data_IF_718150008024
#
_entry.id   IF_718150008024
#
_cell.length_a   1.000
_cell.length_b   1.000
_cell.length_c   1.000
_cell.angle_alpha   90.00
_cell.angle_beta   90.00
_cell.angle_gamma   90.00
#
_symmetry.space_group_name_H-M   'P 1'
#
loop_
_entity.id
_entity.type
_entity.pdbx_description
1 polymer ?
#
# COMPACT_ATOMS: atom_id res chain seq x y z
N UNK A 1 -57.30 -21.08 -37.83
CA UNK A 1 -57.40 -19.86 -37.08
C UNK A 1 -56.27 -20.30 -35.91
N UNK A 2 -54.88 -19.49 -36.51
CA UNK A 2 -53.61 -19.37 -35.98
C UNK A 2 -53.54 -18.01 -35.24
N UNK A 3 -52.98 -18.04 -33.94
CA UNK A 3 -53.00 -16.81 -33.02
C UNK A 3 -51.32 -17.23 -32.82
N UNK A 4 -50.67 -16.50 -33.50
CA UNK A 4 -49.00 -16.25 -33.54
C UNK A 4 -48.93 -14.91 -32.56
N UNK A 5 -49.15 -15.19 -31.32
CA UNK A 5 -48.80 -13.93 -29.96
C UNK A 5 -47.10 -14.01 -30.62
N UNK A 6 -46.38 -13.19 -31.11
CA UNK A 6 -45.16 -12.33 -31.15
C UNK A 6 -45.30 -12.17 -29.37
N UNK A 7 -43.74 -12.66 -28.88
CA UNK A 7 -43.11 -12.03 -27.72
C UNK A 7 -41.85 -10.98 -27.91
N UNK A 8 -42.17 -9.94 -27.54
CA UNK A 8 -40.75 -9.12 -27.61
C UNK A 8 -39.35 -9.06 -27.16
N UNK A 9 -38.72 -9.65 -27.63
CA UNK A 9 -37.05 -10.24 -27.17
C UNK A 9 -36.63 -8.67 -26.34
N UNK A 10 -36.18 -9.32 -25.64
CA UNK A 10 -35.48 -7.79 -24.45
C UNK A 10 -34.02 -8.02 -24.92
N UNK A 11 -33.74 -7.20 -26.03
CA UNK A 11 -31.87 -6.88 -25.88
C UNK A 11 -31.21 -6.25 -24.93
N UNK A 12 -31.16 -6.72 -23.86
CA UNK A 12 -30.29 -6.21 -22.54
C UNK A 12 -29.00 -5.54 -23.50
N UNK A 13 -28.44 -4.75 -24.13
CA UNK A 13 -27.91 -4.17 -24.48
C UNK A 13 -26.66 -4.11 -23.09
N UNK A 14 -25.51 -4.60 -22.81
CA UNK A 14 -24.28 -4.61 -22.52
C UNK A 14 -24.21 -2.88 -22.17
N UNK A 15 -24.15 -2.06 -20.99
CA UNK A 15 -23.79 -0.78 -20.89
C UNK A 15 -22.59 -0.78 -20.95
N UNK A 16 -21.85 -0.35 -21.82
CA UNK A 16 -20.17 -0.03 -22.16
C UNK A 16 -19.88 0.82 -21.07
N UNK A 17 -18.66 0.31 -20.87
CA UNK A 17 -17.76 0.91 -19.90
C UNK A 17 -17.76 2.50 -20.61
N UNK A 18 -17.56 3.35 -19.62
CA UNK A 18 -17.43 4.79 -19.53
C UNK A 18 -16.16 5.21 -19.56
N UNK A 19 -15.18 4.94 -20.38
CA UNK A 19 -14.22 5.70 -20.45
C UNK A 19 -14.04 7.03 -20.60
N UNK A 20 -13.33 7.56 -18.95
CA UNK A 20 -13.67 9.37 -18.58
C UNK A 20 -12.00 9.03 -18.86
N UNK A 21 -11.27 9.56 -20.10
CA UNK A 21 -10.22 9.89 -20.68
C UNK A 21 -10.43 11.35 -20.69
N UNK A 22 -9.63 12.12 -19.49
CA UNK A 22 -9.54 13.70 -18.85
C UNK A 22 -8.45 14.03 -19.69
N UNK A 23 -8.30 15.07 -21.05
CA UNK A 23 -7.19 15.68 -21.23
C UNK A 23 -7.47 16.72 -20.80
N UNK A 24 -6.25 16.70 -20.32
CA UNK A 24 -6.02 18.58 -20.17
C UNK A 24 -6.73 19.34 -20.10
N UNK A 25 -7.63 19.07 -19.39
CA UNK A 25 -8.79 21.07 -19.61
C UNK A 25 -8.73 21.10 -17.85
N UNK A 26 -8.86 22.70 -17.66
CA UNK A 26 -8.84 23.35 -16.63
C UNK A 26 -10.35 22.33 -15.68
N UNK A 27 -10.24 22.13 -14.48
CA UNK A 27 -11.00 22.09 -13.45
C UNK A 27 -12.51 22.14 -13.43
N UNK A 28 -13.00 20.94 -13.58
CA UNK A 28 -14.39 20.74 -12.84
C UNK A 28 -14.61 21.21 -11.39
N UNK A 29 -15.75 22.03 -11.06
CA UNK A 29 -16.33 22.28 -10.04
C UNK A 29 -17.14 20.97 -10.17
N UNK A 30 -17.47 20.27 -9.24
CA UNK A 30 -19.30 20.10 -8.78
C UNK A 30 -19.31 19.64 -7.67
N UNK A 31 -20.81 20.07 -7.20
CA UNK A 31 -20.96 20.25 -6.26
C UNK A 31 -21.62 18.94 -5.36
N UNK A 32 -21.46 19.14 -3.71
CA UNK A 32 -21.41 18.28 -2.94
C UNK A 32 -22.62 16.76 -3.06
N UNK A 33 -23.02 15.99 -3.55
CA UNK A 33 -23.46 14.91 -3.48
C UNK A 33 -22.62 13.55 -3.44
N UNK A 34 -22.43 12.55 -2.51
CA UNK A 34 -21.87 11.26 -2.91
C UNK A 34 -22.20 10.86 -3.74
N UNK A 35 -21.42 10.56 -4.83
CA UNK A 35 -22.05 10.15 -6.40
C UNK A 35 -21.36 8.96 -6.27
N UNK A 36 -22.10 8.06 -6.01
CA UNK A 36 -22.16 6.45 -6.17
C UNK A 36 -21.77 6.25 -8.02
N UNK A 37 -21.06 5.97 -8.19
CA UNK A 37 -20.40 6.00 -9.34
C UNK A 37 -20.21 4.30 -9.25
N UNK A 38 -21.20 3.25 -10.57
CA UNK A 38 -21.52 1.94 -10.29
C UNK A 38 -20.20 1.18 -10.91
N UNK A 39 -19.24 2.08 -12.09
CA UNK A 39 -18.16 1.41 -12.66
C UNK A 39 -16.27 1.43 -12.07
N UNK A 40 -15.92 0.78 -12.79
CA UNK A 40 -14.39 1.22 -12.55
C UNK A 40 -13.59 2.55 -13.20
N UNK A 41 -12.88 3.59 -12.18
CA UNK A 41 -11.90 4.49 -12.83
C UNK A 41 -10.94 4.24 -13.56
N UNK A 42 -10.73 4.97 -13.77
CA UNK A 42 -9.42 4.95 -14.81
C UNK A 42 -8.84 6.37 -14.68
N UNK A 43 -7.70 6.97 -14.12
CA UNK A 43 -6.70 8.20 -14.06
C UNK A 43 -5.45 7.58 -14.74
N UNK A 44 -5.84 8.57 -15.63
CA UNK A 44 -4.61 8.48 -16.72
C UNK A 44 -3.59 9.84 -17.05
N UNK A 45 -3.16 10.46 -16.79
CA UNK A 45 -2.20 11.39 -17.13
C UNK A 45 -2.61 12.02 -15.71
N UNK A 46 -2.67 13.22 -15.69
CA UNK A 46 -2.72 14.37 -13.96
C UNK A 46 -3.89 14.63 -14.22
N UNK A 47 -4.50 14.59 -12.61
CA UNK A 47 -5.91 14.29 -12.10
C UNK A 47 -5.81 14.93 -10.33
N UNK A 48 -6.83 15.77 -10.21
CA UNK A 48 -7.00 15.99 -8.92
C UNK A 48 -8.36 16.14 -8.43
N UNK A 49 -8.57 15.52 -7.43
CA UNK A 49 -10.00 15.41 -6.99
C UNK A 49 -9.73 16.06 -5.34
N UNK A 50 -11.10 17.08 -5.59
CA UNK A 50 -11.30 17.73 -4.13
C UNK A 50 -12.28 17.53 -3.73
N UNK A 51 -13.14 17.13 -3.91
CA UNK A 51 -14.79 16.49 -3.87
C UNK A 51 -14.42 15.02 -3.04
N UNK A 52 -15.30 14.18 -2.17
CA UNK A 52 -15.93 12.96 -2.59
C UNK A 52 -16.35 12.18 -3.52
N UNK A 53 -15.94 10.63 -3.99
CA UNK A 53 -15.88 10.23 -5.08
C UNK A 53 -16.22 8.84 -4.18
N UNK A 54 -17.47 8.02 -4.76
CA UNK A 54 -17.13 6.62 -4.34
C UNK A 54 -17.41 5.62 -5.44
N UNK A 55 -16.93 4.93 -5.91
CA UNK A 55 -16.96 3.72 -7.17
C UNK A 55 -17.27 2.42 -6.40
N UNK A 56 -18.10 1.60 -6.86
CA UNK A 56 -18.67 0.19 -6.50
C UNK A 56 -17.80 -0.88 -6.92
N UNK A 57 -16.80 -0.23 -8.49
CA UNK A 57 -15.78 -1.28 -8.80
C UNK A 57 -14.64 -0.41 -7.95
N UNK A 58 -13.66 -1.03 -9.60
CA UNK A 58 -11.89 -1.07 -9.23
C UNK A 58 -11.93 0.35 -9.51
N UNK A 59 -11.09 1.25 -8.73
CA UNK A 59 -9.84 2.53 -9.31
C UNK A 59 -8.72 2.00 -9.66
N UNK A 60 -8.41 2.73 -10.83
CA UNK A 60 -7.13 2.27 -11.88
C UNK A 60 -6.56 3.80 -12.02
N UNK A 61 -5.20 3.56 -11.13
CA UNK A 61 -4.35 5.27 -12.02
C UNK A 61 -3.07 4.48 -13.07
N UNK A 62 -2.90 5.10 -13.86
CA UNK A 62 -1.95 4.71 -14.43
C UNK A 62 -2.38 3.17 -15.39
N UNK A 63 -3.33 3.13 -15.98
CA UNK A 63 -3.71 1.45 -16.89
C UNK A 63 -3.16 1.30 -18.03
N UNK A 64 -3.30 2.78 -18.85
CA UNK A 64 -3.17 2.88 -19.90
C UNK A 64 -2.44 3.53 -20.67
N UNK A 65 -1.67 4.68 -19.76
CA UNK A 65 -0.29 5.63 -19.89
C UNK A 65 0.15 5.97 -18.24
N UNK A 66 1.22 6.63 -17.93
CA UNK A 66 1.25 7.00 -16.87
C UNK A 66 0.21 7.72 -15.89
N UNK A 67 0.03 7.38 -14.70
CA UNK A 67 -1.28 8.75 -13.66
C UNK A 67 -0.60 8.69 -13.00
N UNK A 68 -0.87 10.54 -12.60
CA UNK A 68 -1.05 11.21 -11.34
C UNK A 68 -2.57 11.69 -10.67
N UNK A 69 -2.57 10.74 -10.01
CA UNK A 69 -3.17 11.94 -9.21
C UNK A 69 -3.58 12.42 -7.61
N UNK A 70 -3.81 14.11 -7.60
CA UNK A 70 -4.09 14.73 -6.20
C UNK A 70 -5.36 14.14 -5.84
N UNK A 71 -5.42 13.72 -4.88
CA UNK A 71 -6.56 13.92 -3.85
C UNK A 71 -6.67 14.89 -2.76
N UNK A 72 -6.99 16.20 -2.84
CA UNK A 72 -6.56 17.11 -1.78
C UNK A 72 -7.99 17.80 -1.09
N UNK A 73 -7.76 17.27 0.19
CA UNK A 73 -9.11 17.63 0.65
C UNK A 73 -10.37 16.85 -0.02
N UNK A 74 -10.07 15.99 -0.64
CA UNK A 74 -11.26 15.33 -1.47
C UNK A 74 -11.26 13.95 -0.99
N UNK A 75 -12.06 12.66 -0.93
CA UNK A 75 -11.96 11.57 -0.78
C UNK A 75 -12.50 10.21 -1.71
N UNK A 76 -11.79 9.33 -2.03
CA UNK A 76 -12.03 8.45 -2.90
C UNK A 76 -12.46 7.18 -2.32
N UNK A 77 -13.82 6.42 -2.32
CA UNK A 77 -13.69 5.05 -1.85
C UNK A 77 -13.82 4.04 -3.64
N UNK A 78 -13.55 3.25 -3.28
CA UNK A 78 -13.51 1.97 -4.66
C UNK A 78 -13.59 0.90 -3.79
N UNK A 79 -13.80 -0.38 -4.51
CA UNK A 79 -13.52 -1.81 -4.00
C UNK A 79 -11.98 -2.04 -4.01
N UNK A 80 -11.60 -2.00 -5.38
CA UNK A 80 -9.72 -2.00 -5.20
C UNK A 80 -8.85 -0.66 -5.73
N UNK A 81 -8.19 -0.22 -5.10
CA UNK A 81 -7.41 0.52 -5.87
C UNK A 81 -5.73 -0.12 -6.65
N UNK A 82 -5.83 0.44 -7.56
CA UNK A 82 -4.51 0.07 -8.20
C UNK A 82 -3.99 0.83 -9.12
N UNK A 83 -2.44 1.11 -8.13
CA UNK A 83 -1.71 2.20 -8.90
C UNK A 83 -0.43 1.30 -9.38
N UNK A 84 -0.40 1.72 -10.46
CA UNK A 84 0.61 1.36 -11.63
C UNK A 84 0.62 -0.09 -11.45
N UNK A 85 -0.61 -0.74 -11.87
CA UNK A 85 -0.48 -2.25 -12.03
C UNK A 85 0.11 -2.92 -13.48
N UNK A 86 -0.05 -3.67 -13.03
CA UNK A 86 0.02 -4.26 -15.08
C UNK A 86 -0.92 -4.42 -15.73
N UNK A 87 -1.39 -3.97 -17.09
CA UNK A 87 -2.75 -4.79 -17.55
C UNK A 87 -1.98 -4.56 -18.93
N UNK A 88 -2.79 -5.61 -19.43
CA UNK A 88 -2.22 -6.46 -20.88
C UNK A 88 -0.81 -6.35 -21.54
N UNK A 89 -0.13 -6.79 -19.93
CA UNK A 89 1.85 -6.87 -20.52
C UNK A 89 2.10 -5.41 -20.56
N UNK A 90 1.12 -4.41 -20.48
CA UNK A 90 2.18 -2.97 -20.14
C UNK A 90 1.98 -2.66 -18.62
N UNK A 91 2.90 -2.14 -18.32
CA UNK A 91 3.18 -1.37 -17.15
C UNK A 91 3.65 0.04 -16.88
N UNK A 92 2.68 1.10 -16.32
CA UNK A 92 3.38 2.74 -16.35
C UNK A 92 3.30 2.87 -14.66
N UNK A 93 4.34 3.68 -14.87
CA UNK A 93 4.75 4.48 -13.67
C UNK A 93 3.80 4.95 -13.23
N UNK A 94 3.48 5.27 -11.92
CA UNK A 94 2.16 6.12 -11.41
C UNK A 94 1.89 6.68 -9.91
N UNK A 95 1.53 7.98 -9.63
CA UNK A 95 1.55 8.54 -8.55
C UNK A 95 0.36 8.82 -8.22
N UNK A 96 0.63 8.58 -6.85
CA UNK A 96 -0.94 8.87 -5.93
C UNK A 96 -0.88 9.48 -4.93
N UNK A 97 -0.91 11.14 -4.89
CA UNK A 97 -0.98 11.98 -3.38
C UNK A 97 -1.87 12.54 -2.70
N UNK A 98 -2.44 11.69 -1.65
CA UNK A 98 -3.01 12.12 -0.52
C UNK A 98 -2.47 13.24 0.66
N UNK A 99 -3.06 14.87 -0.05
CA UNK A 99 -3.08 15.73 0.84
C UNK A 99 -4.12 16.35 1.84
N UNK A 100 -3.92 16.31 2.84
CA UNK A 100 -4.72 17.51 3.89
C UNK A 100 -5.58 16.40 4.82
N UNK A 101 -5.66 17.47 5.80
CA UNK A 101 -6.53 16.63 7.24
C UNK A 101 -7.52 15.90 6.62
N UNK A 102 -8.87 16.74 5.59
CA UNK A 102 -10.06 15.84 5.19
C UNK A 102 -9.64 14.80 3.59
N UNK A 103 -7.89 14.70 3.10
CA UNK A 103 -8.47 13.95 2.05
C UNK A 103 -7.92 12.58 2.39
N UNK A 104 -8.92 11.86 1.66
CA UNK A 104 -8.93 10.11 2.78
C UNK A 104 -9.20 9.30 0.72
N UNK A 105 -8.13 7.96 1.03
CA UNK A 105 -8.04 7.16 -0.29
C UNK A 105 -8.53 6.07 0.68
N UNK A 106 -9.54 5.38 0.46
CA UNK A 106 -10.38 4.28 1.04
C UNK A 106 -10.46 2.73 -0.02
N UNK A 107 -9.74 1.46 0.08
CA UNK A 107 -10.19 0.43 -0.69
C UNK A 107 -11.10 -0.36 0.30
N UNK A 108 -12.31 -0.34 -0.21
CA UNK A 108 -13.35 -1.20 0.74
C UNK A 108 -13.65 -2.56 0.70
N UNK A 109 -12.26 -3.22 -0.17
CA UNK A 109 -13.05 -4.64 -0.65
C UNK A 109 -13.17 -5.57 0.70
N UNK A 110 -13.48 -6.00 1.15
CA UNK A 110 -13.77 -6.45 2.50
C UNK A 110 -13.87 -7.87 2.50
N UNK A 111 -13.61 -8.58 1.00
CA UNK A 111 -13.27 -10.02 0.99
C UNK A 111 -11.75 -10.50 1.05
N UNK A 112 -11.56 -11.55 1.64
CA UNK A 112 -10.29 -12.21 1.60
C UNK A 112 -9.52 -12.85 0.55
N UNK A 113 -9.49 -12.26 -0.41
CA UNK A 113 -9.13 -12.71 -1.78
C UNK A 113 -7.25 -12.07 -1.62
N UNK A 114 -6.68 -12.84 -1.80
CA UNK A 114 -5.33 -12.26 -2.07
C UNK A 114 -5.11 -11.65 -3.20
N UNK A 115 -4.24 -10.11 -2.52
CA UNK A 115 -4.46 -9.18 -3.41
C UNK A 115 -5.69 -7.90 -3.90
N UNK A 116 -6.90 -8.13 -3.06
CA UNK A 116 -7.62 -7.32 -2.87
C UNK A 116 -7.22 -6.23 -1.93
N UNK A 117 -7.90 -4.73 -2.30
CA UNK A 117 -7.46 -3.47 -1.67
C UNK A 117 -6.70 -2.84 -2.31
N UNK A 118 -5.74 -1.79 -1.87
CA UNK A 118 -4.32 -0.96 -2.35
C UNK A 118 -3.34 -1.84 -2.62
N UNK A 119 -3.06 -1.64 -4.04
CA UNK A 119 -2.08 -2.37 -4.79
C UNK A 119 -1.51 -1.41 -5.86
N UNK A 120 -0.12 -1.69 -5.38
CA UNK A 120 0.79 -1.28 -5.93
C UNK A 120 2.17 -1.54 -6.80
N UNK A 121 1.90 -1.85 -8.50
CA UNK A 121 2.93 -2.60 -9.35
C UNK A 121 3.84 -1.98 -9.40
N UNK A 122 3.84 -0.35 -9.79
CA UNK A 122 5.06 0.31 -10.44
C UNK A 122 4.53 1.81 -9.72
N UNK A 123 4.13 1.69 -8.87
CA UNK A 123 3.16 3.30 -8.24
C UNK A 123 4.22 3.47 -6.86
N UNK A 124 3.93 4.87 -6.75
CA UNK A 124 4.07 5.74 -5.50
C UNK A 124 2.93 5.61 -5.10
N UNK A 125 2.52 5.55 -3.57
CA UNK A 125 1.59 6.15 -2.96
C UNK A 125 1.96 7.42 -1.69
N UNK A 126 1.36 8.49 -2.06
CA UNK A 126 2.60 9.59 -0.77
C UNK A 126 1.06 10.07 -0.05
N UNK A 127 1.38 9.64 1.74
CA UNK A 127 -0.24 10.25 2.11
C UNK A 127 0.67 11.45 3.07
N UNK A 128 0.56 12.18 2.97
CA UNK A 128 0.86 13.56 3.42
C UNK A 128 -0.12 14.68 4.24
N UNK A 129 0.46 15.30 5.22
CA UNK A 129 -0.64 16.37 5.62
C UNK A 129 -1.95 16.22 6.48
N UNK A 130 -1.44 15.11 7.26
CA UNK A 130 -2.57 14.68 7.97
C UNK A 130 -3.71 13.91 7.17
N UNK A 131 -3.42 13.41 6.09
CA UNK A 131 -4.12 12.92 5.26
C UNK A 131 -4.39 11.00 6.10
N UNK A 132 -5.36 10.51 5.00
CA UNK A 132 -5.58 9.15 5.35
C UNK A 132 -5.73 8.93 4.16
N UNK A 133 -4.97 7.29 4.77
CA UNK A 133 -4.91 5.93 3.62
C UNK A 133 -5.65 4.35 4.13
N UNK A 134 -6.51 3.98 3.26
CA UNK A 134 -7.09 2.97 4.34
C UNK A 134 -7.22 1.36 3.39
N UNK A 135 -7.39 0.47 3.80
CA UNK A 135 -7.52 -0.78 3.15
C UNK A 135 -7.51 -1.93 3.89
N UNK A 136 -7.84 -2.84 4.04
CA UNK A 136 -8.06 -4.13 4.34
C UNK A 136 -6.66 -4.94 3.87
N UNK A 137 -6.34 -4.88 2.85
CA UNK A 137 -4.58 -5.13 2.49
C UNK A 137 -4.25 -4.63 1.63
N UNK A 138 -2.86 -3.99 2.37
CA UNK A 138 -1.93 -3.11 1.46
C UNK A 138 -0.84 -3.76 0.73
N UNK A 139 -0.66 -3.97 -0.64
CA UNK A 139 0.19 -4.93 -1.30
C UNK A 139 1.35 -3.49 -2.13
N UNK A 140 2.68 -3.57 -1.70
CA UNK A 140 3.54 -3.01 -2.21
C UNK A 140 4.37 -3.33 -2.76
N UNK A 141 4.37 -3.56 -3.97
CA UNK A 141 5.17 -4.24 -5.28
C UNK A 141 4.73 -5.66 -5.59
N UNK A 142 3.79 -5.16 -6.22
CA UNK A 142 2.69 -6.09 -6.94
C UNK A 142 3.50 -7.05 -8.39
N UNK A 143 4.38 -6.27 -8.65
CA UNK A 143 4.82 -6.69 -9.92
C UNK A 143 6.48 -6.70 -10.15
N UNK A 144 6.73 -8.22 -10.72
CA UNK A 144 8.33 -8.22 -10.45
C UNK A 144 9.10 -7.29 -11.34
N UNK A 145 10.43 -7.09 -10.93
CA UNK A 145 11.69 -6.28 -11.52
C UNK A 145 11.04 -4.83 -11.44
N UNK A 146 9.93 -4.47 -10.85
CA UNK A 146 9.63 -2.58 -10.74
C UNK A 146 9.67 -2.68 -9.28
N UNK A 147 10.21 -1.41 -8.93
CA UNK A 147 9.81 -0.39 -7.84
C UNK A 147 8.36 0.02 -7.67
N UNK A 148 8.14 0.09 -6.30
CA UNK A 148 6.78 0.57 -5.70
C UNK A 148 7.00 1.23 -4.13
N UNK A 149 6.36 2.10 -3.85
CA UNK A 149 6.76 3.15 -2.86
C UNK A 149 5.49 3.23 -2.10
N UNK A 150 5.74 3.17 -0.54
CA UNK A 150 3.94 3.96 0.34
C UNK A 150 5.02 4.62 1.49
N UNK A 151 4.48 5.75 1.00
CA UNK A 151 5.40 6.90 1.76
C UNK A 151 4.62 7.59 2.81
N UNK A 152 4.18 7.41 4.37
CA UNK A 152 3.43 8.61 5.07
C UNK A 152 4.44 9.38 5.91
N UNK A 153 4.01 10.61 5.67
CA UNK A 153 4.71 11.52 6.16
C UNK A 153 3.70 12.78 6.67
N UNK A 154 4.55 13.37 7.45
CA UNK A 154 3.74 14.42 7.96
C UNK A 154 2.91 14.32 9.43
N UNK A 155 2.91 14.91 10.38
CA UNK A 155 2.12 14.79 11.71
C UNK A 155 0.48 14.36 11.58
N UNK A 156 -0.24 13.93 11.80
CA UNK A 156 -1.48 13.52 11.36
C UNK A 156 -1.89 12.89 10.53
N UNK A 157 -0.76 12.14 9.21
CA UNK A 157 -0.64 11.18 7.98
C UNK A 157 -0.60 10.20 8.90
N UNK A 158 -2.22 9.36 7.86
CA UNK A 158 -2.32 7.73 8.77
C UNK A 158 -2.68 7.10 7.40
N UNK A 159 -1.85 5.54 7.90
CA UNK A 159 -1.82 4.29 6.70
C UNK A 159 -2.73 3.21 7.49
N UNK A 160 -3.78 3.07 7.32
CA UNK A 160 -4.66 1.84 7.88
C UNK A 160 -4.62 0.77 7.06
N UNK A 161 -4.30 -0.73 7.50
CA UNK A 161 -4.47 -1.41 7.22
C UNK A 161 -4.98 -2.97 8.10
N UNK A 162 -5.48 -4.14 7.83
CA UNK A 162 -5.76 -5.05 8.66
C UNK A 162 -4.23 -6.26 8.14
N UNK A 163 -3.65 -6.00 6.87
CA UNK A 163 -2.54 -6.91 6.40
C UNK A 163 -1.62 -5.49 5.81
N UNK A 164 -0.27 -5.94 5.66
CA UNK A 164 0.73 -4.86 4.57
C UNK A 164 1.60 -5.98 4.38
N UNK A 165 1.85 -6.20 2.90
CA UNK A 165 2.86 -6.73 2.60
C UNK A 165 3.67 -5.65 1.40
N UNK A 166 5.25 -5.61 1.72
CA UNK A 166 5.66 -4.94 0.76
C UNK A 166 6.93 -5.94 0.38
N UNK A 167 6.80 -5.55 -0.66
CA UNK A 167 8.25 -6.89 -1.46
C UNK A 167 7.68 -8.11 -1.77
N UNK A 168 6.78 -8.16 -2.51
CA UNK A 168 5.55 -9.83 -2.53
C UNK A 168 6.21 -10.27 -3.76
N UNK A 169 6.56 -9.86 -4.59
CA UNK A 169 7.04 -10.46 -5.96
C UNK A 169 8.65 -9.95 -5.98
N UNK A 170 9.15 -10.97 -6.19
CA UNK A 170 10.19 -11.12 -6.70
C UNK A 170 10.79 -9.96 -7.66
N UNK A 171 12.08 -9.30 -7.30
CA UNK A 171 12.87 -8.31 -8.22
C UNK A 171 12.46 -7.21 -7.79
N UNK A 172 11.40 -6.66 -6.78
CA UNK A 172 10.90 -5.53 -6.86
C UNK A 172 11.36 -4.48 -5.63
N UNK A 173 12.13 -3.29 -6.00
CA UNK A 173 12.52 -2.68 -4.88
C UNK A 173 11.37 -2.03 -4.12
N UNK A 174 10.84 -2.31 -3.40
CA UNK A 174 9.93 -2.29 -3.22
C UNK A 174 10.08 -1.29 -1.35
N UNK A 175 9.92 -0.07 -1.18
CA UNK A 175 9.89 0.16 -0.19
C UNK A 175 8.46 1.30 0.77
N UNK A 176 9.18 0.84 2.28
CA UNK A 176 7.78 1.63 3.26
C UNK A 176 8.68 2.84 3.81
N UNK A 177 7.80 4.03 3.95
CA UNK A 177 8.63 5.19 4.78
C UNK A 177 7.84 5.39 5.15
N UNK A 178 7.36 5.43 6.55
CA UNK A 178 6.52 6.62 7.62
C UNK A 178 7.91 7.51 8.56
N UNK A 179 7.37 8.75 8.43
CA UNK A 179 8.76 10.07 8.64
C UNK A 179 7.34 11.09 9.30
N UNK A 180 8.46 11.81 10.07
CA UNK A 180 7.60 13.58 10.22
C UNK A 180 6.53 12.74 11.30
N UNK A 181 6.48 11.91 11.59
CA UNK A 181 5.07 11.97 12.80
C UNK A 181 3.97 11.55 12.33
N UNK A 182 4.39 10.69 10.75
CA UNK A 182 3.08 9.83 10.11
C UNK A 182 2.83 8.57 11.18
N UNK A 183 1.80 7.90 11.19
CA UNK A 183 1.61 6.81 12.02
C UNK A 183 0.48 5.86 10.19
N UNK A 184 1.21 4.53 10.67
CA UNK A 184 0.89 3.49 10.37
C UNK A 184 0.14 2.25 11.20
N UNK A 185 -0.78 2.05 10.89
CA UNK A 185 -1.17 0.76 11.57
C UNK A 185 -1.95 -0.45 10.91
N UNK A 186 -1.04 -1.10 11.11
CA UNK A 186 -1.34 -3.12 10.50
C UNK A 186 -2.42 -3.49 12.07
N UNK A 187 -3.66 -3.96 11.90
CA UNK A 187 -4.37 -4.42 12.79
C UNK A 187 -3.77 -6.15 12.81
N UNK A 188 -3.32 -6.46 12.22
CA UNK A 188 -3.08 -8.32 12.05
C UNK A 188 -1.09 -8.38 11.62
N UNK A 189 -0.95 -8.74 10.39
CA UNK A 189 0.37 -9.30 10.35
C UNK A 189 0.86 -8.47 9.25
N UNK A 190 2.27 -8.02 9.32
CA UNK A 190 2.74 -7.36 8.07
C UNK A 190 4.13 -7.99 7.61
N UNK A 191 4.56 -8.14 6.56
CA UNK A 191 5.83 -8.80 6.07
C UNK A 191 6.42 -7.73 5.18
N UNK A 192 7.64 -7.80 5.30
CA UNK A 192 8.84 -6.99 4.20
C UNK A 192 9.97 -8.12 3.64
N UNK A 193 9.38 -8.28 2.18
CA UNK A 193 9.98 -9.16 1.55
C UNK A 193 8.87 -10.14 1.37
N UNK A 194 9.51 -11.36 0.22
CA UNK A 194 8.98 -12.31 -0.07
C UNK A 194 9.87 -13.62 0.04
N UNK A 195 9.23 -14.55 1.53
CA UNK A 195 9.88 -15.84 1.90
C UNK A 195 10.52 -16.52 0.81
N UNK A 196 10.21 -16.86 -0.11
CA UNK A 196 10.40 -17.49 -1.56
C UNK A 196 11.66 -17.47 -1.30
N UNK A 197 12.15 -19.29 -1.88
CA UNK A 197 13.10 -20.40 -1.21
C UNK A 197 14.59 -20.01 -2.30
N UNK A 198 15.31 -20.66 -2.03
CA UNK A 198 16.96 -21.05 -2.68
C UNK A 198 16.73 -20.60 -3.92
N UNK A 199 17.61 -19.98 -4.75
CA UNK A 199 17.80 -19.65 -6.28
C UNK A 199 17.76 -18.12 -6.82
N UNK A 200 17.26 -17.39 -5.95
CA UNK A 200 16.99 -16.28 -6.10
C UNK A 200 17.93 -15.02 -5.40
N UNK A 201 19.54 -15.36 -5.54
CA UNK A 201 20.41 -14.37 -4.82
C UNK A 201 20.50 -13.12 -5.40
N UNK A 202 19.58 -12.69 -6.46
CA UNK A 202 20.40 -11.15 -6.99
C UNK A 202 19.04 -10.39 -6.68
N UNK A 203 17.88 -10.72 -6.04
CA UNK A 203 17.12 -9.74 -5.68
C UNK A 203 17.26 -9.03 -4.75
N UNK A 204 16.72 -7.80 -4.98
CA UNK A 204 16.72 -6.11 -4.38
C UNK A 204 16.51 -6.48 -3.20
N UNK A 205 16.58 -6.22 -1.73
CA UNK A 205 15.72 -6.28 -0.37
C UNK A 205 14.87 -4.90 -0.63
N UNK A 206 13.69 -5.88 -0.56
CA UNK A 206 12.13 -4.45 0.26
C UNK A 206 12.60 -3.62 1.10
N UNK A 207 12.86 -2.50 1.70
CA UNK A 207 13.03 -1.87 2.78
C UNK A 207 11.99 -1.24 3.61
N UNK A 208 11.77 -1.43 4.78
CA UNK A 208 10.93 -0.21 5.52
C UNK A 208 11.44 0.54 6.50
N UNK A 209 11.33 1.80 6.77
CA UNK A 209 12.03 3.16 7.19
C UNK A 209 10.88 3.57 8.17
N UNK A 210 11.54 3.72 9.56
CA UNK A 210 10.67 4.54 10.65
C UNK A 210 11.73 5.54 11.21
N UNK A 211 10.96 6.78 10.66
CA UNK A 211 12.20 7.42 11.01
C UNK A 211 11.35 9.13 11.46
N UNK A 212 11.87 9.55 12.09
CA UNK A 212 11.77 11.00 13.01
C UNK A 212 10.90 11.00 14.01
N UNK A 213 10.46 11.93 14.95
CA UNK A 213 9.99 12.00 16.00
C UNK A 213 8.28 11.49 16.13
N UNK A 214 7.87 10.70 17.00
CA UNK A 214 6.41 10.44 16.82
C UNK A 214 6.24 9.86 15.80
N UNK A 215 7.01 9.54 14.35
CA UNK A 215 6.37 8.24 13.38
C UNK A 215 6.44 6.83 14.22
N UNK A 216 5.08 6.19 13.74
CA UNK A 216 5.13 4.66 14.47
C UNK A 216 4.55 4.21 13.28
N UNK A 217 4.88 2.51 13.90
CA UNK A 217 4.48 1.61 12.89
C UNK A 217 3.72 0.93 14.06
N UNK A 218 2.53 0.14 14.19
CA UNK A 218 1.84 -0.63 14.96
C UNK A 218 1.83 -1.96 14.40
N UNK A 219 1.89 -3.12 14.37
CA UNK A 219 1.41 -4.17 13.94
C UNK A 219 0.90 -5.13 15.37
N UNK A 220 -0.42 -5.01 15.23
CA UNK A 220 -1.39 -6.36 16.07
C UNK A 220 -0.75 -7.57 16.78
N UNK A 221 -0.22 -8.11 15.51
CA UNK A 221 0.37 -9.87 15.65
C UNK A 221 1.37 -9.50 14.95
N UNK A 222 1.97 -10.45 13.88
CA UNK A 222 3.05 -10.77 13.66
C UNK A 222 3.78 -9.71 12.54
N UNK A 223 5.10 -9.12 12.82
CA UNK A 223 5.94 -8.40 11.73
C UNK A 223 7.25 -9.91 11.34
N UNK A 224 6.92 -9.86 9.78
CA UNK A 224 8.25 -10.92 9.28
C UNK A 224 8.81 -10.22 8.65
N UNK A 225 10.00 -10.17 8.60
CA UNK A 225 11.63 -9.65 7.96
C UNK A 225 12.03 -10.81 6.82
N UNK A 226 12.30 -10.66 5.89
CA UNK A 226 12.93 -11.14 4.60
C UNK A 226 13.49 -10.16 4.00
N UNK A 227 13.43 -8.45 4.63
CA UNK A 227 14.19 -7.49 4.33
C UNK A 227 14.34 -6.63 4.94
N UNK A 228 15.05 -5.53 4.86
CA UNK A 228 15.71 -4.56 6.01
C UNK A 228 14.60 -3.96 6.74
N UNK A 229 14.53 -3.65 7.79
CA UNK A 229 14.01 -2.22 8.70
C UNK A 229 14.65 -1.99 9.23
N UNK A 230 14.65 -0.42 9.45
CA UNK A 230 15.33 0.79 9.84
C UNK A 230 14.09 1.52 10.92
N UNK A 231 14.60 1.70 11.97
CA UNK A 231 14.11 2.55 13.27
C UNK A 231 14.83 3.42 13.14
N UNK A 232 14.70 4.67 12.90
CA UNK A 232 15.69 5.64 13.00
C UNK A 232 15.20 6.67 13.53
N UNK A 233 16.26 7.87 14.27
CA UNK A 233 16.11 9.17 15.26
C UNK A 233 14.49 9.14 15.49
N UNK A 234 14.33 8.86 16.43
CA UNK A 234 13.32 9.09 17.41
C UNK A 234 12.03 8.42 17.00
N UNK A 235 11.72 7.30 15.63
CA UNK A 235 11.00 6.28 15.57
C UNK A 235 10.39 5.17 15.89
N UNK A 236 9.37 4.96 15.98
CA UNK A 236 8.88 4.31 16.56
C UNK A 236 8.55 2.67 15.81
N UNK A 237 8.44 1.59 16.14
CA UNK A 237 7.64 0.17 15.91
C UNK A 237 7.30 -0.58 17.61
N UNK A 238 5.83 -1.05 17.09
CA UNK A 238 5.50 -1.43 18.12
C UNK A 238 4.70 -3.03 17.39
N UNK A 239 5.30 -4.24 17.92
CA UNK A 239 4.52 -5.24 17.29
C UNK A 239 3.72 -6.36 18.30
N UNK A 240 3.22 -7.49 17.92
CA UNK A 240 2.76 -8.38 18.86
C UNK A 240 4.27 -9.41 18.90
N UNK A 241 4.45 -10.13 18.33
CA UNK A 241 5.63 -10.60 17.81
C UNK A 241 6.74 -10.33 16.68
N UNK A 242 7.75 -10.81 16.07
CA UNK A 242 9.27 -10.24 15.44
C UNK A 242 9.44 -11.55 14.96
N UNK A 243 9.52 -12.32 13.84
CA UNK A 243 10.96 -12.73 12.80
C UNK A 243 11.49 -12.37 12.26
N UNK A 244 12.87 -12.36 12.39
CA UNK A 244 13.76 -11.43 11.78
C UNK A 244 14.71 -12.53 11.03
N UNK A 245 13.87 -13.15 9.85
CA UNK A 245 14.35 -14.50 9.19
C UNK A 245 14.66 -14.68 8.01
N UNK A 246 16.15 -14.87 7.53
CA UNK A 246 16.40 -15.41 6.02
C UNK A 246 15.40 -15.92 5.72
N UNK A 247 15.11 -16.40 4.11
CA UNK A 247 14.71 -17.79 4.03
C UNK A 247 15.85 -18.87 4.06
N UNK A 248 15.20 -20.39 4.51
CA UNK A 248 16.26 -21.91 4.66
C UNK A 248 17.07 -21.65 3.33
N UNK A 249 18.07 -21.56 3.12
CA UNK A 249 18.66 -21.70 2.10
C UNK A 249 18.88 -20.57 1.26
N UNK A 250 18.47 -19.75 1.50
CA UNK A 250 19.02 -17.98 1.27
C UNK A 250 20.02 -17.58 1.64
N UNK A 251 20.78 -16.76 0.57
CA UNK A 251 21.81 -16.03 0.97
C UNK A 251 22.01 -14.87 1.64
N UNK A 252 20.02 -14.29 1.62
CA UNK A 252 19.93 -13.22 2.04
C UNK A 252 20.01 -12.93 3.79
N UNK A 253 20.43 -12.33 3.77
CA UNK A 253 20.34 -11.84 5.49
C UNK A 253 19.08 -10.39 5.52
N UNK A 254 18.00 -10.73 6.27
CA UNK A 254 17.43 -9.54 7.10
C UNK A 254 17.97 -8.94 8.40
N UNK A 255 17.41 -7.17 8.28
CA UNK A 255 18.60 -6.64 9.02
C UNK A 255 17.00 -5.68 9.89
N UNK A 256 17.22 -6.10 11.21
CA UNK A 256 16.34 -5.27 11.95
C UNK A 256 17.62 -4.06 12.39
N UNK A 257 17.63 -3.03 12.42
CA UNK A 257 18.41 -2.08 12.52
C UNK A 257 17.77 -0.65 13.40
N UNK A 258 18.13 -0.82 14.86
CA UNK A 258 17.36 0.40 15.46
C UNK A 258 18.65 1.59 16.16
N UNK A 259 18.33 2.53 15.98
CA UNK A 259 19.48 3.91 15.66
C UNK A 259 19.03 4.84 16.11
N UNK A 260 19.62 5.70 17.07
CA UNK A 260 19.50 7.12 16.59
C UNK A 260 19.22 7.16 18.14
N UNK A 261 19.28 8.33 18.98
CA UNK A 261 18.52 8.38 20.27
C UNK A 261 17.21 8.99 20.17
N UNK A 262 16.27 8.09 20.96
CA UNK A 262 14.51 8.14 21.26
C UNK A 262 13.99 6.94 20.21
N UNK A 263 15.05 6.23 19.03
CA UNK A 263 14.51 5.36 18.43
C UNK A 263 14.10 3.77 18.90
N UNK A 264 12.81 3.45 19.32
CA UNK A 264 12.75 2.25 19.69
C UNK A 264 11.83 0.98 19.10
N UNK A 265 12.26 -0.15 19.28
CA UNK A 265 11.08 -1.09 19.09
C UNK A 265 10.70 -1.96 20.10
N UNK A 266 9.58 -2.28 20.39
CA UNK A 266 8.78 -3.34 20.98
C UNK A 266 8.28 -4.38 20.43
N UNK A 267 8.89 -5.79 20.97
CA UNK A 267 7.84 -6.80 20.61
C UNK A 267 6.98 -6.92 21.82
N UNK A 268 5.89 -7.40 21.99
CA UNK A 268 4.91 -7.71 23.25
C UNK A 268 5.31 -9.31 23.15
N UNK A 269 5.52 -10.13 22.49
CA UNK A 269 5.99 -11.26 22.62
C UNK A 269 7.59 -12.26 21.94
N UNK A 270 7.33 -12.81 21.65
CA UNK A 270 8.03 -13.70 21.01
C UNK A 270 9.38 -12.87 19.96
N UNK A 271 10.64 -13.18 19.97
CA UNK A 271 11.71 -12.58 19.41
C UNK A 271 12.27 -13.80 18.57
N UNK A 272 12.49 -13.92 17.23
CA UNK A 272 13.12 -14.80 16.71
C UNK A 272 14.09 -14.23 15.95
N UNK A 273 15.35 -14.18 15.42
CA UNK A 273 16.24 -13.74 14.85
C UNK A 273 17.14 -14.95 14.50
N UNK A 274 16.85 -15.12 12.32
CA UNK A 274 17.68 -16.22 11.99
C UNK A 274 17.03 -17.72 12.48
N UNK A 275 16.32 -17.74 12.41
CA UNK A 275 15.15 -18.98 12.79
C UNK A 275 15.16 -19.57 12.00
N UNK A 276 14.94 -19.23 10.31
CA UNK A 276 15.20 -20.21 8.79
C UNK A 276 16.27 -19.50 8.01
N UNK A 277 17.15 -18.46 8.62
CA UNK A 277 18.22 -17.74 7.30
C UNK A 277 19.09 -17.03 8.65
N UNK A 278 19.53 -16.36 7.44
CA UNK A 278 20.32 -15.29 8.47
C UNK A 278 19.59 -14.01 8.89
N UNK A 279 19.16 -13.65 10.04
CA UNK A 279 18.44 -12.49 10.59
C UNK A 279 19.96 -11.58 11.13
N UNK A 280 19.74 -10.66 11.50
CA UNK A 280 20.81 -9.33 11.64
C UNK A 280 19.62 -8.60 12.77
N UNK A 281 20.15 -8.51 13.92
CA UNK A 281 19.45 -7.42 15.13
C UNK A 281 20.73 -6.67 15.80
N UNK A 282 20.45 -4.91 15.10
CA UNK A 282 21.45 -4.33 15.21
C UNK A 282 21.14 -3.33 16.24
N UNK A 283 21.47 -2.74 17.24
CA UNK A 283 20.67 -1.59 18.30
C UNK A 283 21.85 -0.86 18.68
N UNK A 284 21.85 0.42 18.31
CA UNK A 284 23.18 1.18 18.12
C UNK A 284 22.75 3.17 18.47
N UNK A 285 23.60 3.62 18.77
CA UNK A 285 23.25 4.95 18.82
C UNK A 285 22.33 5.52 19.65
N UNK A 286 22.20 4.83 20.75
CA UNK A 286 20.83 5.19 21.88
C UNK A 286 19.78 4.78 21.51
N UNK A 287 19.51 4.07 20.32
CA UNK A 287 18.25 2.89 20.13
C UNK A 287 17.90 2.08 21.40
N UNK A 288 16.64 1.68 21.48
CA UNK A 288 16.31 0.68 22.81
C UNK A 288 15.06 -0.61 21.88
N UNK A 289 15.89 -1.37 21.90
CA UNK A 289 15.07 -2.79 22.08
C UNK A 289 14.06 -3.30 23.39
N UNK A 290 13.04 -3.38 23.31
CA UNK A 290 12.21 -4.49 24.41
C UNK A 290 11.63 -5.30 23.73
N UNK A 291 11.51 -6.65 24.67
CA UNK A 291 10.48 -7.54 24.02
C UNK A 291 10.10 -8.26 25.56
N UNK A 292 8.68 -8.05 25.20
CA UNK A 292 7.76 -9.33 26.60
C UNK A 292 8.26 -10.26 26.77
N UNK A 293 8.21 -11.32 27.72
CA UNK A 293 8.33 -12.50 28.28
C UNK A 293 6.64 -13.47 28.09
#
# INVERSE_FOLDING_TARGET
VNDKTSHPLAVSTPLSKLYLALFSAPLLILAPADIARADDAIFDGDSKITESLAYTGDVYVGRNQSGNLLIENGKISAYNINIGRMFNGQIHESVVTVRGPNAELNAVNDQFVLRGGLNLGRGTLRVEDGALASAKEIVVGTTRGYDSHLIATGAGSRVTSNFLSVGTDLGARSTLAIEDGAVLNTAFDARIGNGSGPGESDMLSPKATVTGANSQWNVGRALTLYGDLDVLNGGAVNVGNIQVAGVSGARKTAELTIAGSGSRFTSGSSVNVGDYGNGVLAVMDGGTFSAGG
#
